data_IF_644824988999
#
_entry.id   IF_644824988999
#
_cell.length_a   1.000
_cell.length_b   1.000
_cell.length_c   1.000
_cell.angle_alpha   90.00
_cell.angle_beta   90.00
_cell.angle_gamma   90.00
#
_symmetry.space_group_name_H-M   'P 1'
#
loop_
_entity.id
_entity.type
_entity.pdbx_description
1 polymer ?
#
# COMPACT_ATOMS: atom_id res chain seq x y z
N UNK A 1 -19.59 9.53 26.43
CA UNK A 1 -18.84 8.07 26.11
C UNK A 1 -17.69 8.40 26.78
N UNK A 2 -16.69 9.53 26.84
CA UNK A 2 -15.26 9.36 27.06
C UNK A 2 -15.34 9.57 28.80
N UNK A 3 -16.35 9.79 29.37
CA UNK A 3 -16.18 9.63 31.24
C UNK A 3 -16.03 7.94 31.42
N UNK A 4 -16.64 7.26 30.85
CA UNK A 4 -17.11 5.64 31.42
C UNK A 4 -15.67 4.88 31.00
N UNK A 5 -14.82 5.10 29.71
CA UNK A 5 -13.85 4.19 29.44
C UNK A 5 -12.59 4.76 30.33
N UNK A 6 -12.67 6.19 30.79
CA UNK A 6 -11.40 6.59 31.48
C UNK A 6 -11.83 6.17 33.09
N UNK A 7 -13.13 5.71 33.32
CA UNK A 7 -13.63 5.32 35.03
C UNK A 7 -12.89 3.58 34.83
N UNK A 8 -13.50 3.20 33.65
CA UNK A 8 -12.61 1.71 33.51
C UNK A 8 -10.99 1.25 33.35
N UNK A 9 -10.54 2.63 32.71
CA UNK A 9 -9.12 2.57 32.95
C UNK A 9 -8.20 2.87 34.26
N UNK A 10 -9.16 3.65 34.93
CA UNK A 10 -8.59 4.32 36.53
C UNK A 10 -8.78 2.86 37.06
N UNK A 11 -10.34 1.89 37.45
CA UNK A 11 -10.09 1.06 38.26
C UNK A 11 -9.29 -0.40 38.02
N UNK A 12 -8.92 -0.98 36.71
CA UNK A 12 -7.93 -1.19 36.28
C UNK A 12 -6.16 -0.67 37.12
N UNK A 13 -6.15 0.37 36.42
CA UNK A 13 -4.64 1.15 37.41
C UNK A 13 -5.01 1.16 39.36
N UNK A 14 -5.95 0.93 39.30
CA UNK A 14 -5.74 0.66 40.81
C UNK A 14 -5.30 -0.55 41.30
N UNK A 15 -6.02 -1.48 40.53
CA UNK A 15 -6.08 -2.74 41.21
C UNK A 15 -4.46 -3.21 40.63
N UNK A 16 -3.83 -2.43 39.75
CA UNK A 16 -2.37 -2.53 39.03
C UNK A 16 -1.73 -2.31 40.61
N UNK A 17 -1.93 -1.32 40.86
CA UNK A 17 -1.21 -0.60 42.00
C UNK A 17 -0.87 -1.65 42.85
N UNK A 18 -2.14 -2.03 43.52
CA UNK A 18 -2.23 -2.68 45.12
C UNK A 18 -1.63 -3.90 44.77
N UNK A 19 -1.60 -4.83 43.28
CA UNK A 19 -0.72 -5.66 43.17
C UNK A 19 0.72 -5.52 42.97
N UNK A 20 1.06 -4.67 42.76
CA UNK A 20 2.99 -4.21 42.60
C UNK A 20 3.21 -3.91 43.90
N UNK A 21 2.24 -3.36 44.58
CA UNK A 21 2.70 -3.08 45.98
C UNK A 21 2.71 -4.21 46.97
N UNK A 22 2.12 -5.38 46.84
CA UNK A 22 2.27 -6.52 47.35
C UNK A 22 3.61 -7.22 46.57
N UNK A 23 3.41 -7.06 45.32
CA UNK A 23 4.65 -8.01 44.72
C UNK A 23 5.92 -7.54 45.36
N UNK A 24 6.02 -5.73 45.39
CA UNK A 24 7.36 -5.45 45.54
C UNK A 24 7.56 -5.55 47.14
N UNK A 25 7.17 -5.85 48.55
CA UNK A 25 7.32 -6.55 49.45
C UNK A 25 7.82 -7.78 49.49
N UNK A 26 7.43 -8.54 48.80
CA UNK A 26 7.76 -9.84 48.47
C UNK A 26 9.30 -10.56 47.91
N UNK A 27 9.65 -8.96 46.96
CA UNK A 27 10.83 -9.72 45.81
C UNK A 27 11.87 -8.85 46.91
N UNK A 28 13.31 -10.15 46.95
CA UNK A 28 14.47 -8.95 47.48
C UNK A 28 15.54 -8.15 46.81
N UNK A 29 14.57 -7.93 45.21
CA UNK A 29 15.13 -6.66 44.27
C UNK A 29 14.15 -6.23 43.38
N UNK A 30 13.21 -5.46 43.42
CA UNK A 30 12.20 -4.93 43.42
C UNK A 30 12.36 -3.76 42.15
N UNK A 31 13.86 -3.37 41.52
CA UNK A 31 14.00 -2.67 40.90
C UNK A 31 13.15 -1.97 39.96
N UNK A 32 12.96 -3.09 39.01
CA UNK A 32 12.26 -2.96 37.60
C UNK A 32 10.50 -2.37 38.04
N UNK A 33 10.00 -3.33 39.21
CA UNK A 33 8.69 -3.26 40.03
C UNK A 33 8.38 -1.57 40.42
N UNK A 34 9.17 -1.28 41.17
CA UNK A 34 9.11 -0.23 41.99
C UNK A 34 9.50 1.15 40.51
N UNK A 35 9.83 0.84 39.25
CA UNK A 35 9.68 1.70 38.00
C UNK A 35 7.95 1.98 37.99
N UNK A 36 7.90 0.91 37.63
CA UNK A 36 6.13 0.37 37.12
C UNK A 36 5.14 0.93 38.15
N UNK A 37 5.47 0.59 39.14
CA UNK A 37 4.39 1.13 40.57
C UNK A 37 4.60 2.87 40.19
N UNK A 38 5.86 3.57 40.06
CA UNK A 38 5.87 4.79 40.03
C UNK A 38 5.34 5.15 38.90
N UNK A 39 5.24 4.50 37.62
CA UNK A 39 4.49 4.49 36.56
C UNK A 39 3.06 4.65 36.59
N UNK A 40 2.29 4.09 37.32
CA UNK A 40 0.72 3.85 37.41
C UNK A 40 0.43 4.46 39.05
N UNK A 41 1.71 5.03 39.65
CA UNK A 41 1.21 6.21 40.20
C UNK A 41 0.89 7.84 39.85
N UNK A 42 2.16 8.10 39.15
CA UNK A 42 1.79 8.78 38.61
C UNK A 42 0.76 9.17 36.79
N UNK A 43 0.14 7.87 36.70
CA UNK A 43 -0.87 7.78 36.20
C UNK A 43 -2.44 7.77 36.89
N UNK A 44 -2.33 7.48 37.74
CA UNK A 44 -3.18 8.05 38.58
C UNK A 44 -3.47 9.68 39.05
N UNK A 45 -2.54 9.85 40.00
CA UNK A 45 -2.11 11.47 39.73
C UNK A 45 -2.51 12.71 38.48
N UNK A 46 -2.33 11.93 36.80
CA UNK A 46 -2.46 12.96 36.20
C UNK A 46 -4.57 13.04 35.78
N UNK A 47 -4.63 11.49 36.50
CA UNK A 47 -6.03 11.29 36.27
C UNK A 47 -6.55 12.38 37.04
N UNK A 48 -6.09 12.56 38.66
CA UNK A 48 -6.81 13.13 39.86
C UNK A 48 -6.44 15.05 39.18
N UNK A 49 -5.56 15.31 38.80
CA UNK A 49 -5.28 16.44 38.42
C UNK A 49 -5.97 16.86 37.06
N UNK A 50 -6.66 16.44 36.19
CA UNK A 50 -7.83 16.23 34.98
C UNK A 50 -6.35 16.74 33.60
N UNK A 51 -5.05 16.02 33.99
CA UNK A 51 -4.49 16.05 32.64
C UNK A 51 -4.16 14.98 32.19
N UNK A 52 -4.85 13.35 32.60
CA UNK A 52 -4.74 12.40 32.07
C UNK A 52 -5.16 12.35 30.85
N UNK A 53 -4.98 11.54 29.62
CA UNK A 53 -5.19 11.92 27.81
C UNK A 53 -4.71 12.90 27.53
N UNK A 54 -3.67 14.04 28.08
CA UNK A 54 -2.88 14.77 27.53
C UNK A 54 -1.25 14.86 27.33
N UNK A 55 -0.84 15.26 26.23
CA UNK A 55 0.40 15.16 26.07
C UNK A 55 1.28 15.75 27.00
N UNK A 56 2.24 14.93 27.49
CA UNK A 56 3.01 15.96 28.16
C UNK A 56 4.05 17.01 27.59
N UNK A 57 4.06 17.00 26.62
CA UNK A 57 4.67 17.73 25.61
C UNK A 57 3.92 19.04 25.18
N UNK A 58 2.91 18.78 24.47
CA UNK A 58 2.46 19.94 23.10
C UNK A 58 0.92 20.22 24.09
N UNK A 59 0.67 19.29 24.94
CA UNK A 59 -0.89 19.19 25.82
C UNK A 59 -2.41 18.86 24.80
N UNK A 60 -1.88 18.33 23.66
CA UNK A 60 -2.97 17.76 22.59
C UNK A 60 -3.31 16.57 23.25
N UNK A 61 -4.43 16.03 22.85
CA UNK A 61 -5.28 14.95 23.63
C UNK A 61 -4.31 13.66 22.97
N UNK A 62 -4.00 12.78 23.58
CA UNK A 62 -3.52 11.67 22.83
C UNK A 62 -4.68 10.42 22.68
N UNK A 63 -4.30 10.02 21.59
CA UNK A 63 -5.32 8.93 20.67
C UNK A 63 -6.09 8.44 21.63
N UNK A 64 -7.15 7.97 22.06
CA UNK A 64 -8.34 7.26 22.54
C UNK A 64 -7.93 5.46 22.65
N UNK A 65 -7.74 4.74 21.36
CA UNK A 65 -7.09 3.74 21.28
C UNK A 65 -6.14 3.03 21.82
N UNK A 66 -4.84 4.25 22.02
CA UNK A 66 -3.58 4.27 22.62
C UNK A 66 -3.22 4.30 24.28
N UNK A 67 -4.11 5.02 24.23
CA UNK A 67 -4.86 5.21 26.10
C UNK A 67 -5.49 3.49 26.52
N UNK A 68 -6.30 2.81 25.85
CA UNK A 68 -7.14 1.66 26.00
C UNK A 68 -5.72 0.83 25.91
N UNK A 69 -4.83 0.59 24.93
CA UNK A 69 -3.62 0.02 24.80
C UNK A 69 -2.57 -0.46 26.18
N UNK A 70 -2.64 0.95 26.24
CA UNK A 70 -1.45 1.36 27.31
C UNK A 70 -1.73 2.59 27.93
N UNK A 71 -2.63 2.01 29.02
CA UNK A 71 -3.02 3.32 29.94
C UNK A 71 -2.02 4.06 30.88
N UNK A 72 -0.85 3.71 30.52
CA UNK A 72 0.30 4.59 31.01
C UNK A 72 1.06 5.53 30.35
N UNK A 73 0.54 5.45 28.91
CA UNK A 73 1.05 6.71 28.20
C UNK A 73 1.02 8.09 28.59
N UNK A 74 1.91 8.79 27.81
CA UNK A 74 2.33 10.30 28.49
C UNK A 74 2.48 10.71 27.57
N UNK A 75 2.44 10.16 26.17
CA UNK A 75 3.35 11.21 25.09
C UNK A 75 2.04 11.02 23.94
N UNK A 76 1.83 11.99 22.46
CA UNK A 76 1.28 11.38 21.80
C UNK A 76 1.87 10.86 20.49
N UNK A 77 1.56 10.62 19.07
CA UNK A 77 2.10 9.99 17.87
C UNK A 77 3.68 10.45 17.74
N UNK A 78 2.90 12.01 18.16
CA UNK A 78 4.06 13.31 17.62
C UNK A 78 5.19 13.33 18.98
N UNK A 79 4.95 12.94 19.41
CA UNK A 79 5.82 13.31 21.03
C UNK A 79 5.99 11.34 21.89
N UNK A 80 6.71 10.78 20.69
CA UNK A 80 6.90 9.47 21.17
C UNK A 80 8.08 9.50 21.79
N UNK A 81 8.55 8.71 22.97
CA UNK A 81 9.82 8.47 23.35
C UNK A 81 10.78 8.22 22.52
N UNK A 82 12.33 8.77 22.38
CA UNK A 82 13.56 7.72 21.33
C UNK A 82 13.41 6.67 21.58
N UNK A 83 12.73 5.56 22.37
CA UNK A 83 13.26 4.19 22.25
C UNK A 83 11.77 3.88 21.71
N UNK A 84 10.28 4.60 21.98
CA UNK A 84 9.18 4.17 20.81
C UNK A 84 9.68 4.76 19.48
N UNK A 85 9.95 5.51 19.56
CA UNK A 85 10.37 5.85 18.14
C UNK A 85 11.10 4.93 17.29
N UNK A 86 12.15 4.19 17.73
CA UNK A 86 13.46 3.02 17.40
C UNK A 86 12.41 1.74 17.29
N UNK A 87 11.74 1.82 17.97
CA UNK A 87 11.20 0.20 17.92
C UNK A 87 10.13 0.46 17.36
N UNK A 88 9.04 1.71 16.68
CA UNK A 88 8.08 1.95 15.80
C UNK A 88 8.97 1.83 14.66
N UNK A 89 10.06 2.27 13.96
CA UNK A 89 11.13 2.61 13.15
C UNK A 89 11.10 1.12 12.74
N UNK A 90 11.70 0.54 14.03
CA UNK A 90 12.00 -1.56 13.74
C UNK A 90 11.03 -2.16 12.72
N UNK A 91 9.71 -1.74 13.67
CA UNK A 91 8.59 -2.60 13.09
C UNK A 91 8.64 -2.03 11.68
N UNK A 92 8.45 -1.17 11.49
CA UNK A 92 8.17 -0.55 10.25
C UNK A 92 9.23 -1.07 8.65
N UNK A 93 10.16 -0.76 9.42
CA UNK A 93 11.49 -1.53 8.50
C UNK A 93 11.48 -3.33 8.03
N UNK A 94 10.87 -3.85 9.56
CA UNK A 94 10.64 -5.15 8.88
C UNK A 94 9.30 -5.41 8.05
N UNK A 95 8.31 -4.85 8.08
CA UNK A 95 6.66 -4.20 6.98
C UNK A 95 7.31 -4.14 5.94
N UNK A 96 7.82 -3.07 5.94
CA UNK A 96 8.84 -3.14 4.23
C UNK A 96 9.92 -4.16 4.00
N UNK A 97 10.54 -4.81 4.45
CA UNK A 97 10.95 -6.05 4.19
C UNK A 97 10.16 -7.11 3.55
N UNK A 98 9.13 -7.31 4.69
CA UNK A 98 8.15 -8.41 4.32
C UNK A 98 7.33 -8.00 3.00
N UNK A 99 6.97 -6.50 2.89
CA UNK A 99 6.41 -6.33 1.68
C UNK A 99 6.82 -6.54 0.48
N UNK A 100 8.80 -6.28 0.33
CA UNK A 100 9.44 -6.15 -0.64
C UNK A 100 9.68 -7.72 -0.81
N UNK A 101 9.34 -8.76 -0.48
CA UNK A 101 9.06 -10.14 -0.40
C UNK A 101 7.61 -10.74 -1.31
N UNK A 102 6.66 -9.77 -1.27
CA UNK A 102 5.47 -9.84 -2.21
C UNK A 102 5.63 -9.63 -3.64
N UNK A 103 6.72 -8.76 -3.65
CA UNK A 103 7.08 -8.14 -5.01
C UNK A 103 7.34 -8.98 -6.27
N UNK A 104 7.06 -9.16 -7.53
CA UNK A 104 7.50 -10.39 -8.38
C UNK A 104 8.97 -10.38 -8.77
N UNK A 105 9.75 -11.08 -9.67
CA UNK A 105 10.83 -11.16 -9.47
C UNK A 105 11.12 -10.00 -10.75
N UNK A 106 11.66 -9.31 -10.64
CA UNK A 106 12.25 -8.14 -11.41
C UNK A 106 13.24 -8.58 -12.63
N UNK A 107 12.70 -7.73 -14.27
CA UNK A 107 13.72 -8.39 -15.09
C UNK A 107 13.33 -9.66 -15.45
N UNK A 108 12.30 -10.31 -15.56
CA UNK A 108 11.87 -11.60 -16.46
C UNK A 108 11.26 -11.67 -17.93
N UNK A 109 11.82 -12.73 -18.00
CA UNK A 109 10.58 -13.46 -19.02
C UNK A 109 9.99 -14.31 -18.77
N UNK A 110 8.44 -14.34 -19.36
CA UNK A 110 7.54 -15.33 -18.94
C UNK A 110 6.42 -15.63 -19.89
N UNK A 111 6.35 -16.80 -20.65
CA UNK A 111 5.57 -17.19 -21.93
C UNK A 111 5.64 -16.23 -22.66
N UNK A 112 6.88 -15.85 -23.34
CA UNK A 112 7.08 -15.17 -24.38
C UNK A 112 6.67 -13.52 -24.11
N UNK A 113 6.67 -13.00 -22.85
CA UNK A 113 6.37 -11.49 -22.37
C UNK A 113 7.46 -11.09 -21.70
N UNK A 114 8.15 -10.05 -21.76
CA UNK A 114 9.15 -9.73 -21.26
C UNK A 114 9.04 -8.55 -20.26
N UNK A 115 9.36 -8.31 -18.79
CA UNK A 115 8.70 -7.49 -17.72
C UNK A 115 9.63 -6.89 -16.78
N UNK A 116 9.37 -5.68 -16.74
CA UNK A 116 10.23 -4.96 -15.54
C UNK A 116 9.89 -3.30 -15.03
N UNK A 117 9.66 -3.85 -13.91
CA UNK A 117 9.28 -2.96 -13.09
C UNK A 117 9.90 -1.78 -11.97
N UNK A 118 9.75 -0.63 -11.88
CA UNK A 118 9.97 0.41 -10.89
C UNK A 118 9.00 0.30 -9.88
N UNK A 119 9.40 -0.17 -8.54
CA UNK A 119 8.54 0.32 -7.45
C UNK A 119 9.63 0.84 -6.19
N UNK A 120 8.89 2.14 -5.85
CA UNK A 120 9.22 3.29 -5.20
C UNK A 120 8.55 4.10 -4.06
N UNK A 121 8.40 3.20 -2.85
CA UNK A 121 7.27 3.93 -1.93
C UNK A 121 7.85 5.51 -1.41
N UNK A 122 7.19 6.06 -1.05
CA UNK A 122 7.35 7.74 -0.55
C UNK A 122 7.84 7.41 0.91
N UNK A 123 7.19 6.22 1.33
CA UNK A 123 7.58 6.34 3.08
C UNK A 123 8.13 4.92 3.42
N UNK A 124 8.52 4.47 4.32
CA UNK A 124 8.73 3.22 4.88
C UNK A 124 8.17 2.35 4.06
N UNK A 125 6.57 1.89 3.84
CA UNK A 125 5.73 1.10 3.20
C UNK A 125 4.69 1.47 2.32
N UNK A 126 4.35 1.06 1.42
CA UNK A 126 3.65 1.37 0.30
C UNK A 126 2.26 1.00 0.28
N UNK A 127 1.38 1.63 -0.45
CA UNK A 127 -0.21 1.21 -0.87
C UNK A 127 -0.02 0.86 -2.03
N UNK A 128 0.89 0.63 -2.80
CA UNK A 128 1.29 0.21 -4.04
C UNK A 128 1.40 -1.09 -4.47
N UNK A 129 0.39 -1.98 -5.54
CA UNK A 129 0.45 -3.18 -5.74
C UNK A 129 1.31 -3.72 -7.24
N UNK A 130 1.96 -4.09 -7.16
CA UNK A 130 3.08 -4.34 -8.45
C UNK A 130 3.02 -6.25 -8.21
N UNK A 131 2.06 -6.46 -9.19
CA UNK A 131 2.35 -8.12 -9.26
C UNK A 131 2.61 -9.13 -10.61
N UNK A 132 2.93 -10.10 -10.77
CA UNK A 132 3.17 -11.41 -11.81
C UNK A 132 2.41 -12.50 -11.65
N UNK A 133 1.29 -13.21 -11.67
CA UNK A 133 0.71 -13.85 -11.32
C UNK A 133 0.60 -15.03 -12.54
N UNK A 134 1.59 -16.34 -12.90
CA UNK A 134 0.90 -17.29 -13.51
C UNK A 134 -0.47 -17.92 -13.16
N UNK A 135 -1.19 -17.89 -14.08
CA UNK A 135 -2.41 -18.87 -13.75
C UNK A 135 -1.91 -20.18 -13.95
N UNK A 136 -2.90 -21.81 -13.89
CA UNK A 136 -2.41 -23.01 -13.84
C UNK A 136 -1.23 -23.23 -14.77
N UNK A 137 -0.43 -24.20 -14.06
CA UNK A 137 1.03 -24.25 -15.09
C UNK A 137 0.81 -24.70 -16.91
N UNK A 138 -0.62 -25.31 -17.04
CA UNK A 138 -0.47 -25.55 -18.52
C UNK A 138 -1.10 -24.16 -19.17
N UNK A 139 -1.89 -23.33 -18.74
CA UNK A 139 -2.37 -22.29 -19.48
C UNK A 139 -1.85 -21.36 -20.13
N UNK A 140 -0.38 -21.16 -20.00
CA UNK A 140 0.48 -20.49 -20.77
C UNK A 140 0.02 -18.98 -20.42
N UNK A 141 -0.50 -18.48 -19.45
CA UNK A 141 -1.74 -17.25 -19.46
C UNK A 141 -0.76 -16.50 -17.97
N UNK A 142 -0.68 -15.41 -18.17
CA UNK A 142 -0.06 -14.49 -16.89
C UNK A 142 -0.80 -13.12 -16.93
N UNK A 143 -0.90 -12.96 -15.98
CA UNK A 143 -1.81 -11.93 -15.12
C UNK A 143 -0.63 -11.11 -15.01
N UNK A 144 -0.70 -9.65 -15.21
CA UNK A 144 0.14 -8.28 -14.65
C UNK A 144 -0.84 -7.48 -14.19
N UNK A 145 -0.82 -6.88 -12.89
CA UNK A 145 -1.59 -6.40 -12.05
C UNK A 145 -0.43 -5.32 -11.50
N UNK A 146 -1.44 -3.90 -11.45
CA UNK A 146 -0.82 -2.81 -10.52
C UNK A 146 -1.84 -2.35 -10.16
N UNK A 147 -1.71 -1.68 -8.70
CA UNK A 147 -2.52 -0.97 -8.53
C UNK A 147 -2.44 -0.07 -7.39
N UNK A 148 -3.31 0.57 -6.47
CA UNK A 148 -3.50 1.44 -5.65
C UNK A 148 -4.27 1.87 -4.42
N UNK A 149 -3.93 1.76 -2.92
CA UNK A 149 -4.87 1.52 -2.17
C UNK A 149 -5.09 2.49 -1.63
N UNK A 150 -5.97 3.19 -1.32
CA UNK A 150 -6.76 4.68 -0.78
C UNK A 150 -6.23 4.46 0.62
N UNK A 151 -5.91 5.86 0.76
CA UNK A 151 -4.60 5.66 1.95
C UNK A 151 -3.39 6.00 2.02
N UNK A 152 -2.38 5.99 2.89
CA UNK A 152 -1.10 6.08 3.19
C UNK A 152 -0.76 5.19 4.17
N UNK A 153 0.53 4.97 4.19
CA UNK A 153 1.44 4.08 5.60
C UNK A 153 0.71 2.80 5.37
N UNK A 154 0.64 2.35 7.24
CA UNK A 154 0.68 0.58 7.76
C UNK A 154 -0.84 0.53 7.00
N UNK A 155 -1.41 1.16 6.99
CA UNK A 155 -3.22 0.79 6.73
C UNK A 155 -3.14 0.31 5.15
N UNK A 156 -2.82 1.12 4.27
CA UNK A 156 -2.85 0.96 3.12
C UNK A 156 -1.85 0.00 2.44
N UNK A 157 -0.67 -0.66 3.12
CA UNK A 157 0.41 -1.30 2.91
C UNK A 157 -0.45 -3.05 3.57
N UNK A 158 -1.01 -3.13 4.51
CA UNK A 158 -2.23 -4.33 4.73
C UNK A 158 -2.88 -4.98 3.17
N UNK A 159 -3.62 -3.48 3.34
CA UNK A 159 -4.31 -4.14 2.22
C UNK A 159 -3.84 -3.85 1.50
N UNK A 160 -2.66 -3.60 0.56
CA UNK A 160 -1.75 -4.33 -0.29
C UNK A 160 -1.66 -5.85 -0.11
N UNK A 161 -0.96 -5.87 0.78
CA UNK A 161 -0.42 -7.13 1.35
C UNK A 161 -1.77 -8.49 1.15
N UNK A 162 -3.14 -7.52 1.30
CA UNK A 162 -4.83 -8.55 1.31
C UNK A 162 -4.73 -9.11 -0.17
N UNK A 163 -4.54 -7.67 -0.90
CA UNK A 163 -4.80 -7.60 -2.57
C UNK A 163 -3.68 -8.68 -2.77
N UNK A 164 -2.56 -8.79 -2.55
CA UNK A 164 -1.92 -9.85 -2.84
C UNK A 164 -2.06 -11.28 -2.62
N UNK A 165 -2.33 -11.68 -1.57
CA UNK A 165 -3.10 -12.87 -0.92
C UNK A 165 -4.44 -13.29 -1.99
N UNK A 166 -5.47 -12.20 -1.98
CA UNK A 166 -6.77 -12.38 -3.03
C UNK A 166 -5.86 -12.98 -4.60
N UNK A 167 -5.39 -12.25 -4.98
CA UNK A 167 -5.35 -12.39 -6.58
C UNK A 167 -4.16 -13.84 -6.74
N UNK A 168 -3.34 -14.24 -5.68
CA UNK A 168 -2.42 -15.13 -5.75
C UNK A 168 -3.44 -16.71 -5.46
N UNK A 169 -4.46 -16.65 -4.65
CA UNK A 169 -5.81 -17.31 -4.11
C UNK A 169 -6.57 -17.36 -5.64
N UNK A 170 -7.09 -16.38 -6.11
CA UNK A 170 -8.07 -16.41 -7.33
C UNK A 170 -7.46 -16.57 -8.31
N UNK A 171 -5.86 -16.71 -9.15
CA UNK A 171 -5.60 -16.88 -10.64
C UNK A 171 -5.50 -18.37 -10.68
N UNK A 172 -5.18 -18.78 -9.10
CA UNK A 172 -5.26 -20.55 -9.08
C UNK A 172 -6.53 -20.96 -9.46
N UNK A 173 -7.89 -20.45 -9.81
CA UNK A 173 -8.82 -21.34 -10.13
C UNK A 173 -8.98 -20.55 -11.76
N UNK A 174 -9.09 -21.04 -12.61
CA UNK A 174 -9.78 -20.68 -14.06
C UNK A 174 -10.55 -19.80 -14.35
N UNK A 175 -10.39 -18.22 -14.32
CA UNK A 175 -11.63 -17.58 -14.20
C UNK A 175 -10.64 -16.73 -14.76
N UNK A 176 -11.83 -16.38 -16.28
CA UNK A 176 -11.92 -15.16 -16.90
C UNK A 176 -11.40 -13.61 -15.93
N UNK A 177 -11.09 -12.86 -16.79
CA UNK A 177 -10.58 -11.42 -16.25
C UNK A 177 -12.11 -10.43 -15.40
N UNK A 178 -13.06 -11.02 -15.84
CA UNK A 178 -14.14 -10.71 -15.42
C UNK A 178 -14.53 -11.35 -14.56
N UNK A 179 -14.66 -12.40 -13.84
CA UNK A 179 -15.20 -13.16 -13.65
C UNK A 179 -14.07 -13.22 -11.93
N UNK A 180 -12.59 -12.93 -12.11
CA UNK A 180 -11.37 -12.96 -11.62
C UNK A 180 -11.96 -11.50 -10.85
N UNK A 181 -11.67 -10.16 -11.37
CA UNK A 181 -11.97 -9.03 -10.49
C UNK A 181 -13.41 -8.54 -9.78
N UNK A 182 -14.65 -9.31 -10.20
CA UNK A 182 -15.89 -9.50 -9.71
C UNK A 182 -15.83 -10.37 -8.39
N UNK A 183 -15.19 -11.05 -8.27
CA UNK A 183 -14.79 -11.87 -7.46
C UNK A 183 -13.88 -11.49 -6.15
N UNK A 184 -12.69 -10.13 -6.82
CA UNK A 184 -12.09 -9.88 -6.12
C UNK A 184 -12.45 -8.55 -5.33
N UNK A 185 -13.31 -7.84 -5.88
CA UNK A 185 -14.37 -6.68 -5.65
C UNK A 185 -14.97 -6.83 -4.40
N UNK A 186 -15.76 -7.93 -4.50
CA UNK A 186 -16.74 -8.63 -3.41
C UNK A 186 -15.90 -9.21 -2.04
N UNK A 187 -14.73 -9.80 -2.28
CA UNK A 187 -14.14 -10.16 -1.29
C UNK A 187 -13.31 -8.80 -0.61
N UNK A 188 -12.84 -8.36 -1.28
CA UNK A 188 -12.31 -6.96 -0.85
C UNK A 188 -13.64 -6.12 0.05
N UNK A 189 -15.01 -5.84 -0.95
CA UNK A 189 -15.84 -5.26 0.22
C UNK A 189 -16.11 -6.29 1.41
N UNK A 190 -16.25 -7.32 1.62
CA UNK A 190 -16.33 -8.45 3.07
C UNK A 190 -15.02 -8.18 3.38
N UNK A 191 -14.14 -7.94 3.28
CA UNK A 191 -12.90 -7.73 4.05
C UNK A 191 -12.20 -6.90 4.64
N UNK A 192 -12.85 -5.49 4.14
CA UNK A 192 -12.17 -4.50 4.29
C UNK A 192 -13.17 -3.32 5.12
N UNK A 193 -12.64 -2.50 5.40
CA UNK A 193 -13.88 -1.02 5.71
C UNK A 193 -13.97 -0.74 4.92
N UNK A 194 -15.19 -0.04 4.96
CA UNK A 194 -16.21 0.53 3.50
C UNK A 194 -15.97 1.93 2.91
N UNK A 195 -14.75 2.32 3.94
CA UNK A 195 -14.00 3.71 3.80
C UNK A 195 -12.79 3.39 2.77
N UNK A 196 -12.35 2.34 2.53
CA UNK A 196 -11.24 2.19 1.92
C UNK A 196 -11.26 1.33 -0.10
N UNK A 197 -10.71 1.67 -0.48
CA UNK A 197 -10.85 0.57 -1.77
C UNK A 197 -9.34 1.04 -2.69
N UNK A 198 -9.75 0.40 -3.73
CA UNK A 198 -8.10 0.20 -4.58
C UNK A 198 -8.59 0.63 -6.02
N UNK A 199 -7.64 0.80 -6.34
CA UNK A 199 -7.71 1.39 -8.17
C UNK A 199 -6.91 0.31 -8.36
N UNK A 200 -7.14 -0.66 -10.10
CA UNK A 200 -6.38 -1.73 -10.25
C UNK A 200 -6.63 -1.86 -11.93
N UNK A 201 -5.95 -2.09 -12.50
CA UNK A 201 -5.53 -2.47 -13.79
C UNK A 201 -4.95 -3.87 -13.54
N UNK A 202 -5.41 -4.54 -14.70
CA UNK A 202 -5.46 -6.48 -14.52
C UNK A 202 -4.90 -6.44 -16.30
N UNK A 203 -3.84 -7.45 -16.20
CA UNK A 203 -3.71 -7.31 -17.91
C UNK A 203 -3.52 -8.92 -17.87
N UNK A 204 -4.28 -10.16 -18.25
CA UNK A 204 -4.24 -10.87 -19.06
C UNK A 204 -3.89 -11.17 -20.32
N UNK A 205 -2.51 -11.78 -20.55
CA UNK A 205 -1.22 -11.87 -21.72
C UNK A 205 -1.80 -13.72 -21.69
N UNK A 206 -1.61 -14.14 -23.10
CA UNK A 206 -0.99 -15.42 -23.83
C UNK A 206 -0.09 -15.37 -24.49
N UNK A 207 0.97 -16.36 -24.73
CA UNK A 207 1.86 -16.64 -25.33
C UNK A 207 1.69 -16.04 -26.99
N UNK A 208 0.27 -15.87 -27.33
CA UNK A 208 0.17 -15.74 -28.78
C UNK A 208 -0.40 -14.23 -28.91
N UNK A 209 -0.01 -13.13 -27.86
CA UNK A 209 -0.29 -12.01 -27.68
C UNK A 209 -1.62 -11.52 -27.72
N UNK A 210 -2.49 -12.17 -27.54
CA UNK A 210 -3.66 -11.85 -27.19
C UNK A 210 -3.52 -11.41 -25.97
N UNK A 211 -4.42 -10.36 -25.31
CA UNK A 211 -4.31 -9.74 -24.29
C UNK A 211 -5.81 -8.94 -23.66
N UNK A 212 -6.25 -9.30 -22.42
CA UNK A 212 -7.65 -9.00 -21.68
C UNK A 212 -7.20 -7.68 -20.59
N UNK A 213 -7.66 -6.69 -21.11
CA UNK A 213 -7.27 -5.79 -19.71
C UNK A 213 -8.63 -5.61 -19.13
N UNK A 214 -8.31 -5.45 -17.98
CA UNK A 214 -9.82 -4.65 -16.94
C UNK A 214 -8.67 -3.47 -16.19
N UNK A 215 -9.49 -2.54 -16.33
CA UNK A 215 -9.16 -1.01 -15.31
C UNK A 215 -10.64 -1.04 -14.84
N UNK A 216 -10.33 -0.96 -13.44
CA UNK A 216 -11.02 -0.77 -12.09
C UNK A 216 -10.69 0.59 -11.81
N UNK A 217 -10.54 1.66 -12.42
CA UNK A 217 -10.64 3.28 -12.17
C UNK A 217 -9.07 3.41 -11.92
N UNK A 218 -8.28 2.85 -12.64
CA UNK A 218 -6.85 3.06 -12.06
C UNK A 218 -6.45 3.96 -13.29
N UNK A 219 -5.08 5.04 -13.12
CA UNK A 219 -4.49 5.25 -14.37
C UNK A 219 -4.24 4.61 -15.27
N UNK A 220 -4.41 5.11 -17.00
CA UNK A 220 -5.07 4.25 -17.54
C UNK A 220 -3.81 3.52 -18.30
N UNK A 221 -3.92 2.23 -18.34
CA UNK A 221 -2.64 1.74 -19.19
C UNK A 221 -2.01 2.05 -20.71
N UNK A 222 -1.24 2.31 -21.20
CA UNK A 222 -0.75 2.55 -22.48
C UNK A 222 -0.42 1.37 -23.37
N UNK A 223 -1.02 0.70 -24.88
CA UNK A 223 -0.42 -0.19 -25.04
C UNK A 223 0.32 0.46 -26.41
N UNK A 224 1.49 0.52 -26.38
CA UNK A 224 2.54 0.89 -27.19
C UNK A 224 3.05 -0.20 -28.19
N UNK A 225 2.49 0.36 -29.50
CA UNK A 225 2.73 -0.08 -30.69
C UNK A 225 3.77 0.81 -32.02
N UNK A 226 3.94 -0.05 -32.77
CA UNK A 226 4.86 0.68 -33.73
C UNK A 226 4.21 2.08 -34.14
N UNK A 227 2.80 2.16 -34.49
CA UNK A 227 1.98 3.18 -35.26
C UNK A 227 1.52 3.91 -33.97
N UNK A 228 1.16 3.40 -33.45
CA UNK A 228 0.02 4.27 -32.38
C UNK A 228 0.32 4.19 -30.82
N UNK A 229 -0.08 4.79 -29.71
CA UNK A 229 -0.37 4.27 -28.45
C UNK A 229 -1.96 4.73 -28.15
N UNK A 230 -2.37 3.55 -27.33
CA UNK A 230 -3.83 3.54 -27.54
C UNK A 230 -4.03 3.39 -25.71
N UNK A 231 -4.45 4.53 -25.32
CA UNK A 231 -4.52 4.80 -23.83
C UNK A 231 -5.99 3.87 -23.53
N UNK A 232 -6.09 3.10 -22.52
CA UNK A 232 -7.15 1.83 -22.09
C UNK A 232 -7.63 2.78 -21.18
N UNK A 233 -8.82 3.40 -21.13
CA UNK A 233 -9.98 3.81 -20.29
C UNK A 233 -10.52 2.85 -19.17
N UNK A 234 -10.72 3.61 -18.08
CA UNK A 234 -11.59 2.63 -17.08
C UNK A 234 -12.82 2.10 -17.36
N UNK A 235 -12.49 0.96 -17.27
CA UNK A 235 -13.94 -0.07 -17.88
C UNK A 235 -14.87 -0.61 -16.59
N UNK A 236 -13.95 0.44 -15.16
CA UNK A 236 -15.28 -0.16 -13.52
C UNK A 236 -14.48 0.99 -13.24
N UNK A 237 -15.35 0.94 -11.95
CA UNK A 237 -15.06 1.76 -10.63
C UNK A 237 -13.94 0.65 -9.98
N UNK A 238 -13.13 1.60 -9.20
CA UNK A 238 -12.29 1.03 -8.29
C UNK A 238 -13.10 -0.25 -7.41
N UNK A 239 -12.06 -1.16 -6.56
CA UNK A 239 -12.42 -2.59 -6.03
C UNK A 239 -12.93 -1.73 -4.89
N UNK A 240 -13.64 -2.23 -4.04
CA UNK A 240 -14.58 -1.96 -2.92
C UNK A 240 -14.95 -0.97 -2.50
N UNK A 241 -15.29 0.03 -3.54
CA UNK A 241 -16.41 1.40 -3.89
C UNK A 241 -17.90 0.71 -3.21
N UNK A 242 -18.08 0.10 -4.10
CA UNK A 242 -19.18 -0.99 -4.96
C UNK A 242 -18.90 -2.41 -4.76
N UNK A 243 -19.77 -2.56 -4.22
CA UNK A 243 -19.63 -4.37 -3.58
C UNK A 243 -20.64 -4.85 -4.96
N UNK A 244 -21.01 -4.57 -5.31
CA UNK A 244 -22.28 -4.95 -6.85
C UNK A 244 -21.84 -4.55 -8.09
N UNK A 245 -20.50 -3.70 -8.00
CA UNK A 245 -19.88 -3.19 -9.28
C UNK A 245 -20.06 -4.41 -10.65
N UNK A 246 -20.24 -3.52 -11.69
CA UNK A 246 -19.78 -4.59 -13.15
C UNK A 246 -18.68 -4.13 -13.69
N UNK A 247 -17.48 -4.88 -13.81
CA UNK A 247 -16.36 -4.74 -14.92
C UNK A 247 -16.37 -5.07 -16.04
N UNK A 248 -16.21 -4.05 -17.22
CA UNK A 248 -15.46 -4.41 -18.46
C UNK A 248 -14.18 -5.00 -18.65
N UNK A 249 -13.86 -5.39 -19.92
CA UNK A 249 -12.75 -6.28 -20.26
C UNK A 249 -12.46 -5.95 -21.55
N UNK A 250 -11.13 -5.06 -21.96
CA UNK A 250 -11.15 -4.79 -23.41
C UNK A 250 -10.19 -5.97 -23.88
N UNK A 251 -10.31 -6.33 -25.29
CA UNK A 251 -9.66 -7.29 -25.94
C UNK A 251 -8.30 -6.93 -26.52
N UNK A 252 -7.45 -7.11 -26.85
CA UNK A 252 -6.57 -6.51 -27.89
C UNK A 252 -6.14 -7.61 -28.28
N UNK A 253 -4.74 -7.67 -29.59
CA UNK A 253 -4.03 -8.19 -30.39
C UNK A 253 -2.67 -7.57 -29.96
N UNK A 254 -1.50 -7.98 -29.91
CA UNK A 254 -0.38 -7.15 -29.51
C UNK A 254 0.92 -8.60 -30.37
N UNK A 255 1.24 -7.65 -31.49
CA UNK A 255 2.50 -8.34 -31.81
C UNK A 255 3.80 -7.97 -31.13
N UNK A 256 4.87 -8.89 -31.37
CA UNK A 256 6.45 -8.88 -31.42
C UNK A 256 7.01 -8.04 -30.98
N UNK A 257 7.14 -7.20 -30.08
CA UNK A 257 7.93 -5.30 -29.79
C UNK A 257 7.00 -4.85 -29.75
N UNK A 258 5.16 -5.08 -29.38
CA UNK A 258 4.72 -4.24 -29.18
C UNK A 258 4.77 -4.60 -27.47
N UNK A 259 4.37 -3.21 -26.67
CA UNK A 259 4.67 -3.17 -25.50
C UNK A 259 3.14 -2.50 -24.48
N UNK A 260 3.05 -2.79 -23.14
CA UNK A 260 1.73 -2.70 -22.35
C UNK A 260 3.07 -1.49 -21.27
N UNK A 261 2.11 -0.13 -21.36
CA UNK A 261 3.04 0.34 -19.62
C UNK A 261 1.62 0.70 -19.23
N UNK A 262 2.12 0.20 -17.26
CA UNK A 262 1.34 0.58 -16.65
C UNK A 262 1.78 1.28 -15.46
N UNK A 263 1.17 2.24 -14.94
CA UNK A 263 1.67 3.11 -13.65
C UNK A 263 0.65 3.42 -12.81
N UNK A 264 0.90 4.04 -11.90
CA UNK A 264 0.43 4.45 -10.46
C UNK A 264 0.08 6.15 -10.73
N UNK A 265 -0.63 6.78 -9.94
CA UNK A 265 -0.30 8.01 -9.84
C UNK A 265 0.48 8.99 -9.53
N UNK A 266 1.50 8.46 -8.58
CA UNK A 266 2.52 8.42 -8.46
C UNK A 266 3.86 9.29 -9.53
N UNK A 267 3.41 8.98 -10.72
CA UNK A 267 4.18 9.38 -11.80
C UNK A 267 3.37 10.75 -12.46
N UNK A 268 2.37 10.53 -12.69
CA UNK A 268 0.87 11.44 -13.15
C UNK A 268 1.17 12.62 -12.27
N UNK A 269 0.75 12.31 -11.12
CA UNK A 269 0.59 13.44 -10.36
C UNK A 269 1.46 14.06 -9.54
N UNK A 270 3.07 13.74 -9.91
CA UNK A 270 4.02 13.85 -9.26
C UNK A 270 4.17 15.60 -9.65
N UNK A 271 4.44 16.27 -8.37
CA UNK A 271 4.42 17.85 -8.29
C UNK A 271 6.14 18.52 -8.79
N UNK A 272 5.99 19.40 -9.49
CA UNK A 272 6.86 20.23 -9.12
C UNK A 272 6.65 21.68 -9.02
N UNK A 273 6.94 22.52 -7.60
CA UNK A 273 6.40 23.31 -6.96
C UNK A 273 4.13 23.68 -7.28
N UNK A 274 4.02 24.38 -8.87
CA UNK A 274 2.91 24.50 -9.31
C UNK A 274 2.43 23.51 -10.39
N UNK A 275 3.12 23.01 -10.53
CA UNK A 275 3.34 22.28 -11.86
C UNK A 275 2.84 20.71 -11.41
N UNK A 276 2.43 20.26 -12.02
CA UNK A 276 2.07 18.54 -12.16
C UNK A 276 2.91 17.92 -13.44
N UNK A 277 3.38 16.84 -13.42
CA UNK A 277 3.86 15.67 -14.18
C UNK A 277 2.75 15.72 -15.79
N UNK A 278 1.49 14.90 -15.58
CA UNK A 278 0.59 14.89 -15.98
C UNK A 278 0.66 13.92 -17.02
N UNK A 279 -0.70 13.54 -17.30
CA UNK A 279 -1.13 12.34 -18.38
C UNK A 279 -0.22 12.73 -19.52
N UNK A 280 -0.34 14.06 -19.83
CA UNK A 280 0.40 14.42 -21.37
C UNK A 280 1.85 14.42 -21.41
N UNK A 281 2.33 14.36 -20.40
CA UNK A 281 4.07 14.43 -20.27
C UNK A 281 4.35 12.62 -20.17
N UNK A 282 3.21 11.68 -19.84
CA UNK A 282 3.17 10.32 -19.56
C UNK A 282 3.26 10.17 -21.08
N UNK A 283 2.13 10.57 -21.72
CA UNK A 283 2.08 10.11 -23.20
C UNK A 283 3.30 10.69 -23.73
N UNK A 284 4.09 11.57 -24.00
CA UNK A 284 5.18 12.31 -24.90
C UNK A 284 6.33 11.33 -24.40
N UNK A 285 6.85 11.36 -23.08
CA UNK A 285 7.51 10.15 -23.02
C UNK A 285 7.32 8.75 -23.84
N UNK A 286 6.03 8.33 -23.74
CA UNK A 286 5.54 7.16 -24.80
C UNK A 286 5.91 6.64 -26.17
N UNK A 287 5.55 8.23 -27.01
CA UNK A 287 5.97 8.71 -27.74
C UNK A 287 7.24 8.28 -28.30
N UNK A 288 8.57 8.62 -27.64
CA UNK A 288 9.71 8.56 -27.17
C UNK A 288 10.48 6.90 -27.16
N UNK A 289 9.41 6.76 -26.45
CA UNK A 289 10.31 5.19 -26.38
C UNK A 289 10.03 3.88 -26.97
N UNK A 290 8.64 4.00 -27.98
CA UNK A 290 8.08 2.85 -28.52
C UNK A 290 9.13 1.39 -28.95
N UNK A 291 10.23 1.73 -29.28
CA UNK A 291 11.16 0.52 -29.67
C UNK A 291 12.34 -0.17 -28.62
N UNK A 292 12.21 0.91 -27.09
CA UNK A 292 12.80 0.38 -26.36
C UNK A 292 12.27 -0.61 -25.68
N UNK A 293 13.25 -1.44 -25.01
CA UNK A 293 13.31 -3.12 -23.54
C UNK A 293 12.34 -2.35 -22.84
N UNK A 294 11.88 -3.13 -21.81
CA UNK A 294 11.11 -2.55 -20.42
C UNK A 294 12.41 -2.37 -19.99
N UNK A 295 13.35 -2.47 -19.79
CA UNK A 295 14.21 -2.02 -18.22
C UNK A 295 14.30 -0.60 -19.12
N UNK A 296 14.51 -0.17 -20.70
CA UNK A 296 14.57 1.33 -20.93
C UNK A 296 13.74 2.10 -20.59
N UNK A 297 12.54 1.60 -21.27
CA UNK A 297 11.16 2.20 -21.05
C UNK A 297 11.03 2.84 -19.46
N UNK A 298 11.46 1.59 -18.57
CA UNK A 298 11.05 2.40 -17.37
C UNK A 298 12.30 3.04 -16.79
N UNK A 299 13.69 3.20 -17.41
CA UNK A 299 14.91 4.39 -16.83
C UNK A 299 14.21 5.48 -17.71
N UNK A 300 13.69 5.51 -18.65
CA UNK A 300 13.32 7.06 -19.57
C UNK A 300 12.25 7.42 -19.07
N UNK A 301 11.60 6.89 -17.92
CA UNK A 301 10.10 7.61 -17.15
C UNK A 301 11.04 8.02 -15.87
N UNK A 302 11.92 7.31 -15.38
CA UNK A 302 12.56 8.00 -14.17
C UNK A 302 13.16 8.68 -14.37
N UNK A 303 14.43 8.68 -15.23
CA UNK A 303 15.35 10.09 -16.14
C UNK A 303 13.91 11.13 -15.99
N UNK A 304 13.11 10.99 -16.98
CA UNK A 304 12.49 12.59 -17.39
C UNK A 304 11.77 12.85 -15.92
N UNK A 305 11.44 11.97 -14.80
CA UNK A 305 10.52 12.39 -13.63
C UNK A 305 11.33 13.19 -13.05
N UNK A 306 12.63 12.74 -12.77
CA UNK A 306 13.68 13.22 -11.72
C UNK A 306 14.28 14.62 -12.22
N UNK A 307 14.17 14.36 -13.59
CA UNK A 307 14.28 16.06 -13.93
C UNK A 307 13.59 17.02 -14.01
N UNK A 308 12.02 16.47 -14.34
CA UNK A 308 10.76 17.32 -13.41
C UNK A 308 10.88 17.85 -12.33
N UNK A 309 10.96 16.75 -11.17
CA UNK A 309 11.26 16.84 -10.26
C UNK A 309 12.06 18.29 -9.81
N UNK A 310 13.45 17.98 -10.27
CA UNK A 310 14.53 19.52 -10.25
C UNK A 310 15.02 19.63 -8.61
N UNK A 311 14.49 18.18 -8.09
CA UNK A 311 15.09 18.02 -6.24
C UNK A 311 13.86 18.24 -5.19
N UNK A 312 12.33 18.29 -5.98
CA UNK A 312 11.72 18.38 -5.27
C UNK A 312 11.18 16.88 -4.45
N UNK A 313 11.07 17.11 -3.47
CA UNK A 313 10.56 15.53 -2.49
C UNK A 313 9.27 14.73 -3.60
N UNK A 314 9.31 13.72 -3.62
CA UNK A 314 7.99 12.67 -4.20
C UNK A 314 7.19 12.99 -2.57
N UNK A 315 5.48 13.30 -3.12
CA UNK A 315 4.48 13.16 -2.49
C UNK A 315 3.77 11.64 -2.13
N UNK A 316 4.13 10.94 -3.45
CA UNK A 316 3.37 9.93 -3.35
C UNK A 316 4.02 8.34 -3.68
N UNK A 317 3.40 6.97 -3.39
CA UNK A 317 3.98 6.30 -4.13
C UNK A 317 4.37 5.80 -5.50
N UNK A 318 5.43 5.82 -5.98
CA UNK A 318 5.51 5.56 -7.37
C UNK A 318 6.06 4.21 -7.82
N UNK A 319 4.55 3.67 -8.88
CA UNK A 319 5.24 1.87 -9.13
C UNK A 319 4.76 2.06 -10.27
N UNK A 320 5.72 1.52 -11.73
CA UNK A 320 5.63 1.35 -12.87
C UNK A 320 6.08 0.15 -13.66
N UNK A 321 5.24 -0.62 -14.42
CA UNK A 321 5.54 -1.84 -14.86
C UNK A 321 5.38 -1.70 -16.73
N UNK A 322 6.36 -2.18 -17.18
CA UNK A 322 6.67 -1.73 -18.41
C UNK A 322 6.58 -3.76 -19.22
N UNK A 323 5.85 -4.23 -20.21
CA UNK A 323 5.34 -5.39 -20.41
C UNK A 323 6.15 -5.59 -21.53
N UNK A 324 6.51 -6.83 -22.61
CA UNK A 324 6.61 -6.48 -23.88
C UNK A 324 6.80 -7.61 -24.86
N UNK A 325 5.99 -7.38 -25.43
CA UNK A 325 5.62 -9.03 -26.50
C UNK A 325 7.19 -9.57 -27.13
N UNK A 326 7.77 -10.56 -26.99
CA UNK A 326 8.78 -10.79 -27.62
C UNK A 326 8.49 -11.75 -28.89
#
# INVERSE_FOLDING_TARGET
MISSAISSIRAQLVDRRIKLQDTVREIKNPANLISLLNEVDSALERMDNGTYGLCEVCHDPIEDYRLQQDPLMKFCLDHLTTKQQKELEQDLKLASKIQNTLLPRNNATVDGWEYFYHYEPAELVSGDYCDVVSTDKNSKKQFFIIGDVSGKGVAASMLMSHLHAMFHSLSSINLDVHDLVERANRLFCESTLSTHYSTLAIVLANKSGEVEICNAGHCAPLLIKKNQIIKVDATGVPIGLFCSSEFGVNKYKLESGDSIFLYTDGLSEAHNHDQEYGENRVMNVAEKIKTFQTKQMISAYTDDLTSFLSGSLKSDDLTMLAIKKL
#
